data_IF_764048112205
#
_entry.id   IF_764048112205
#
_cell.length_a   1.000
_cell.length_b   1.000
_cell.length_c   1.000
_cell.angle_alpha   90.00
_cell.angle_beta   90.00
_cell.angle_gamma   90.00
#
_symmetry.space_group_name_H-M   'P 1'
#
loop_
_entity.id
_entity.type
_entity.pdbx_description
1 polymer ?
#
# COMPACT_ATOMS: atom_id res chain seq x y z
N UNK A 1 19.05 5.32 -3.12
CA UNK A 1 18.73 3.66 -2.68
C UNK A 1 19.34 2.99 -3.50
N UNK A 2 19.87 2.06 -3.52
CA UNK A 2 19.87 0.89 -4.66
C UNK A 2 18.66 0.47 -4.68
N UNK A 3 18.39 0.17 -6.13
CA UNK A 3 16.66 -0.35 -6.81
C UNK A 3 16.52 -1.65 -6.13
N UNK A 4 16.93 -2.86 -6.02
CA UNK A 4 17.50 -3.87 -5.65
C UNK A 4 16.95 -4.37 -3.94
N UNK A 5 17.27 -2.60 -3.33
CA UNK A 5 17.06 -2.94 -1.91
C UNK A 5 16.13 -2.56 -1.31
N UNK A 6 15.98 -0.60 -2.32
CA UNK A 6 14.58 -0.52 -2.05
C UNK A 6 13.15 -1.74 -2.51
N UNK A 7 13.19 -2.35 -3.61
CA UNK A 7 12.25 -3.59 -3.96
C UNK A 7 12.17 -4.18 -2.82
N UNK A 8 13.20 -4.80 -2.03
CA UNK A 8 12.96 -5.73 -1.37
C UNK A 8 11.93 -5.23 0.19
N UNK A 9 12.19 -3.60 0.41
CA UNK A 9 12.22 -3.17 2.13
C UNK A 9 10.51 -2.76 1.39
N UNK A 10 10.27 -2.92 -0.02
CA UNK A 10 8.79 -2.23 -0.47
C UNK A 10 8.27 -3.54 -0.46
N UNK A 11 8.31 -4.66 -0.81
CA UNK A 11 7.87 -5.88 -0.60
C UNK A 11 7.70 -6.30 0.81
N UNK A 12 8.92 -6.66 1.22
CA UNK A 12 8.85 -6.87 2.69
C UNK A 12 7.61 -5.77 3.56
N UNK A 13 7.31 -5.31 3.40
CA UNK A 13 6.19 -4.11 4.30
C UNK A 13 5.19 -4.60 3.58
N UNK A 14 5.07 -4.32 2.17
CA UNK A 14 3.27 -5.05 1.75
C UNK A 14 3.00 -6.26 2.22
N UNK A 15 4.30 -7.38 2.50
CA UNK A 15 4.23 -8.99 2.98
C UNK A 15 3.45 -8.71 4.60
N UNK A 16 4.03 -7.88 5.18
CA UNK A 16 4.32 -7.87 6.65
C UNK A 16 2.61 -7.16 6.97
N UNK A 17 2.23 -5.91 6.20
CA UNK A 17 1.21 -5.23 5.95
C UNK A 17 -0.30 -6.46 5.97
N UNK A 18 -0.04 -7.32 4.58
CA UNK A 18 -0.93 -8.52 4.23
C UNK A 18 -1.44 -9.46 5.37
N UNK A 19 -0.11 -9.64 6.12
CA UNK A 19 -0.04 -10.95 7.01
C UNK A 19 -0.65 -10.17 8.22
N UNK A 20 -0.54 -9.07 8.74
CA UNK A 20 -0.82 -8.68 10.06
C UNK A 20 -2.75 -8.40 9.83
N UNK A 21 -3.12 -7.71 8.43
CA UNK A 21 -4.29 -7.58 7.94
C UNK A 21 -5.12 -8.73 8.43
N UNK A 22 -4.39 -9.75 7.15
CA UNK A 22 -5.23 -11.39 7.46
C UNK A 22 -5.48 -11.75 8.60
N UNK A 23 -4.26 -11.91 10.02
CA UNK A 23 -4.08 -11.97 10.98
C UNK A 23 -5.48 -11.81 11.85
N UNK A 24 -5.47 -10.07 11.53
CA UNK A 24 -6.61 -9.04 12.39
C UNK A 24 -7.85 -9.52 11.82
N UNK A 25 -8.10 -10.00 10.56
CA UNK A 25 -9.28 -10.50 10.22
C UNK A 25 -9.67 -11.97 10.42
N UNK A 26 -8.69 -12.84 10.66
CA UNK A 26 -9.16 -13.97 11.26
C UNK A 26 -9.76 -13.72 12.77
N UNK A 27 -9.15 -13.20 13.24
CA UNK A 27 -9.53 -12.89 14.50
C UNK A 27 -10.63 -12.56 14.98
N UNK A 28 -11.25 -11.21 13.62
CA UNK A 28 -12.70 -11.07 13.99
C UNK A 28 -13.84 -11.82 13.27
N UNK A 29 -12.97 -12.91 12.87
CA UNK A 29 -14.10 -13.84 12.12
C UNK A 29 -14.83 -15.03 12.82
N UNK A 30 -16.03 -14.73 12.92
CA UNK A 30 -17.31 -15.78 13.87
C UNK A 30 -17.16 -16.76 13.12
N UNK A 31 -17.57 -17.82 14.05
CA UNK A 31 -18.04 -19.38 13.57
C UNK A 31 -18.62 -19.52 12.22
N UNK A 32 -19.44 -18.99 11.73
CA UNK A 32 -19.97 -18.94 10.60
C UNK A 32 -18.78 -18.24 9.02
N UNK A 33 -17.76 -17.67 9.63
CA UNK A 33 -16.86 -16.77 8.78
C UNK A 33 -17.40 -15.88 8.19
N UNK A 34 -18.30 -15.17 9.22
CA UNK A 34 -18.68 -13.81 9.20
C UNK A 34 -17.73 -12.89 9.89
N UNK A 35 -16.90 -11.59 9.44
CA UNK A 35 -16.20 -10.73 9.72
C UNK A 35 -16.52 -9.58 10.31
N UNK A 36 -16.66 -9.50 12.05
CA UNK A 36 -17.46 -8.67 12.69
C UNK A 36 -16.41 -7.44 12.44
N UNK A 37 -16.57 -6.19 12.12
CA UNK A 37 -15.69 -5.63 12.09
C UNK A 37 -16.86 -4.31 13.12
N UNK A 38 -18.09 -4.45 13.48
CA UNK A 38 -18.37 -3.47 14.35
C UNK A 38 -17.39 -3.14 15.67
N UNK A 39 -17.85 -1.62 15.84
CA UNK A 39 -16.41 -0.75 16.80
C UNK A 39 -15.17 -1.02 16.19
N UNK A 40 -14.73 -1.62 15.59
CA UNK A 40 -13.55 -1.73 14.78
C UNK A 40 -12.98 -0.39 13.94
N UNK A 41 -14.34 0.81 13.78
CA UNK A 41 -13.44 1.90 12.27
C UNK A 41 -12.23 2.29 12.37
N UNK A 42 -11.18 2.44 13.94
CA UNK A 42 -10.03 2.96 14.37
C UNK A 42 -9.34 1.93 13.38
N UNK A 43 -9.20 0.65 13.95
CA UNK A 43 -8.44 0.01 13.27
C UNK A 43 -8.34 -0.45 11.74
N UNK A 44 -9.72 0.17 11.07
CA UNK A 44 -9.63 -0.36 9.66
C UNK A 44 -9.06 1.11 8.87
N UNK A 45 -9.31 2.80 9.72
CA UNK A 45 -8.67 3.79 9.65
C UNK A 45 -6.93 3.25 9.02
N UNK A 46 -6.60 3.10 10.54
CA UNK A 46 -5.10 2.21 10.51
C UNK A 46 -4.65 1.81 9.57
N UNK A 47 -4.71 0.97 9.04
CA UNK A 47 -5.32 -0.26 7.47
C UNK A 47 -5.06 0.40 6.80
N UNK A 48 -5.96 1.49 6.67
CA UNK A 48 -5.98 2.07 5.36
C UNK A 48 -5.00 3.23 5.40
N UNK A 49 -4.56 3.51 6.36
CA UNK A 49 -3.36 4.44 5.93
C UNK A 49 -2.24 3.67 5.99
N UNK A 50 -1.69 2.60 6.25
CA UNK A 50 -0.67 1.56 6.45
C UNK A 50 -1.02 0.88 5.09
N UNK A 51 -1.78 0.51 3.94
CA UNK A 51 -2.41 0.29 2.45
C UNK A 51 -1.56 1.47 2.08
N UNK A 52 -2.28 2.68 2.29
CA UNK A 52 -1.63 3.84 1.02
C UNK A 52 -0.09 3.65 1.23
N UNK A 53 0.30 3.92 2.50
CA UNK A 53 2.06 4.37 2.36
C UNK A 53 2.36 2.98 1.27
N UNK A 54 1.44 1.93 1.50
CA UNK A 54 2.40 0.73 0.92
C UNK A 54 1.95 0.91 -0.78
N UNK A 55 1.04 1.50 -1.36
CA UNK A 55 0.63 1.79 -2.68
C UNK A 55 1.91 2.94 -2.78
N UNK A 56 2.41 4.10 -2.31
CA UNK A 56 3.29 4.65 -2.37
C UNK A 56 4.50 4.03 -2.67
N UNK A 57 4.65 3.12 -1.56
CA UNK A 57 6.46 2.44 -2.19
C UNK A 57 6.25 1.93 -3.17
N UNK A 58 5.08 0.97 -3.38
CA UNK A 58 4.98 -0.16 -4.88
C UNK A 58 5.04 1.54 -6.27
N UNK A 59 4.33 2.08 -6.08
CA UNK A 59 4.02 2.69 -7.14
C UNK A 59 5.81 3.79 -7.53
N UNK A 60 6.54 4.07 -6.32
CA UNK A 60 7.74 3.63 -6.48
C UNK A 60 8.91 2.97 -7.13
N UNK A 61 8.91 1.75 -7.15
CA UNK A 61 9.18 1.15 -6.80
C UNK A 61 9.12 0.41 -8.30
N UNK A 62 7.69 0.88 -8.69
CA UNK A 62 7.13 0.41 -10.47
C UNK A 62 8.02 1.39 -11.33
N UNK A 63 7.53 2.40 -10.38
CA UNK A 63 8.41 4.00 -11.92
C UNK A 63 9.88 3.64 -12.23
N UNK A 64 10.68 2.87 -10.49
CA UNK A 64 12.03 2.63 -11.36
C UNK A 64 12.00 1.50 -12.08
N UNK A 65 11.27 0.48 -12.59
CA UNK A 65 11.69 -0.36 -13.59
C UNK A 65 11.99 0.25 -15.01
N UNK A 66 11.49 1.11 -15.09
CA UNK A 66 11.45 2.08 -16.62
C UNK A 66 13.00 2.73 -16.89
N UNK A 67 13.55 2.96 -15.48
CA UNK A 67 14.51 4.08 -15.55
C UNK A 67 16.01 2.86 -15.32
N UNK A 68 16.70 3.02 -16.69
CA UNK A 68 18.33 2.81 -16.75
C UNK A 68 19.15 2.32 -15.83
N UNK A 69 18.83 3.55 -14.83
CA UNK A 69 19.93 3.89 -13.63
C UNK A 69 19.88 2.46 -12.48
N UNK A 70 21.15 2.19 -11.49
CA UNK A 70 20.55 0.95 -10.40
C UNK A 70 19.76 1.84 -9.38
N UNK A 71 20.18 3.06 -9.46
CA UNK A 71 19.63 3.95 -8.19
C UNK A 71 18.20 4.43 -8.12
N UNK A 72 17.43 4.12 -7.11
CA UNK A 72 16.43 4.92 -7.13
C UNK A 72 16.43 6.76 -6.93
N UNK A 73 16.49 6.94 -8.46
CA UNK A 73 16.30 8.76 -8.32
C UNK A 73 15.20 9.85 -7.57
N UNK A 74 15.34 10.76 -7.52
CA UNK A 74 14.58 12.00 -7.55
C UNK A 74 13.42 11.62 -8.29
N UNK A 75 13.25 11.58 -9.34
CA UNK A 75 12.31 11.40 -10.43
C UNK A 75 11.52 10.30 -10.58
N UNK A 76 12.34 9.27 -10.17
CA UNK A 76 11.64 8.32 -9.82
C UNK A 76 10.88 7.97 -8.76
N UNK A 77 11.13 8.93 -7.32
CA UNK A 77 10.02 9.24 -6.53
C UNK A 77 9.17 9.93 -7.03
N UNK A 78 9.28 11.41 -7.43
CA UNK A 78 8.30 12.25 -8.33
C UNK A 78 7.28 11.47 -8.88
N UNK A 79 7.79 10.08 -10.15
CA UNK A 79 7.03 9.38 -10.76
C UNK A 79 6.14 8.57 -10.40
N UNK A 80 6.29 8.09 -9.31
CA UNK A 80 5.35 7.27 -7.97
C UNK A 80 4.57 7.62 -7.40
N UNK A 81 4.96 8.93 -6.80
CA UNK A 81 4.38 9.92 -6.37
C UNK A 81 3.10 10.32 -6.92
N UNK A 82 3.19 10.87 -8.07
CA UNK A 82 2.30 11.05 -9.37
C UNK A 82 1.44 10.45 -9.64
N UNK A 83 2.07 8.79 -9.78
CA UNK A 83 1.16 7.86 -10.11
C UNK A 83 -0.05 7.17 -8.59
N UNK A 84 0.40 7.41 -7.54
CA UNK A 84 0.12 7.14 -6.17
C UNK A 84 -1.35 8.55 -6.35
N UNK A 85 -0.96 9.38 -6.92
CA UNK A 85 -1.76 10.79 -6.38
C UNK A 85 -2.74 10.48 -7.24
N UNK A 86 -2.52 10.03 -8.61
CA UNK A 86 -3.56 9.76 -9.77
C UNK A 86 -4.63 8.81 -9.18
N UNK A 87 -4.07 7.84 -8.77
CA UNK A 87 -5.04 6.78 -8.41
C UNK A 87 -5.59 6.93 -6.77
N UNK A 88 -5.28 7.62 -6.16
CA UNK A 88 -5.88 8.39 -5.20
C UNK A 88 -7.37 9.24 -5.36
N UNK A 89 -6.88 10.93 -6.50
CA UNK A 89 -7.65 11.04 -7.03
C UNK A 89 -8.44 10.67 -7.58
N UNK A 90 -8.41 9.58 -8.55
CA UNK A 90 -9.35 8.95 -8.93
C UNK A 90 -10.14 8.01 -8.09
N UNK A 91 -9.77 7.34 -6.93
CA UNK A 91 -10.79 6.54 -6.33
C UNK A 91 -11.56 7.63 -5.72
N UNK A 92 -11.13 8.62 -5.06
CA UNK A 92 -12.05 9.79 -4.27
C UNK A 92 -13.08 9.82 -5.10
N UNK A 93 -12.91 10.68 -6.28
CA UNK A 93 -13.68 10.92 -7.73
C UNK A 93 -14.79 9.82 -7.69
N UNK A 94 -14.78 8.34 -7.82
CA UNK A 94 -15.58 7.53 -7.86
C UNK A 94 -16.19 7.03 -6.78
N UNK A 95 -15.78 7.82 -5.27
CA UNK A 95 -16.37 7.74 -4.34
C UNK A 95 -17.73 9.13 -3.97
N UNK A 96 -17.36 10.19 -4.47
CA UNK A 96 -18.62 11.04 -4.77
C UNK A 96 -19.48 10.92 -6.10
N UNK A 97 -19.57 9.65 -6.79
CA UNK A 97 -20.18 8.99 -7.76
C UNK A 97 -21.43 8.39 -7.42
#
# INVERSE_FOLDING_TARGET
MNKKKFSIITWSYVGVIVLIFGIYLARNMDENWEINLDGQRGNMYTFLGLIFIACILTAIDFAGINEKSNKITKSTIYGGLSVAAFFLIWRAAMALV
#
